data_IF_360667813126
#
_entry.id   IF_360667813126
#
_cell.length_a   1.000
_cell.length_b   1.000
_cell.length_c   1.000
_cell.angle_alpha   90.00
_cell.angle_beta   90.00
_cell.angle_gamma   90.00
#
_symmetry.space_group_name_H-M   'P 1'
#
loop_
_entity.id
_entity.type
_entity.pdbx_description
1 polymer ?
#
# COMPACT_ATOMS: atom_id res chain seq x y z
N UNK A 1 -35.80 8.82 -12.15
CA UNK A 1 -34.99 9.87 -11.85
C UNK A 1 -34.08 9.40 -10.60
N UNK A 2 -34.54 8.32 -9.93
CA UNK A 2 -33.16 7.50 -8.66
C UNK A 2 -32.14 6.77 -9.39
N UNK A 3 -32.09 6.71 -10.15
CA UNK A 3 -31.02 6.14 -11.27
C UNK A 3 -29.66 6.84 -11.70
N UNK A 4 -30.21 7.80 -11.93
CA UNK A 4 -29.53 9.10 -12.56
C UNK A 4 -29.21 10.18 -11.66
N UNK A 5 -29.75 10.55 -10.77
CA UNK A 5 -29.46 11.60 -9.64
C UNK A 5 -28.09 11.42 -9.05
N UNK A 6 -27.45 10.68 -8.82
CA UNK A 6 -25.66 10.18 -8.67
C UNK A 6 -24.82 10.91 -9.40
N UNK A 7 -25.14 11.45 -10.91
CA UNK A 7 -24.47 11.43 -11.80
C UNK A 7 -24.27 13.35 -11.61
N UNK A 8 -23.86 14.02 -10.79
CA UNK A 8 -23.53 15.06 -10.82
C UNK A 8 -22.15 15.11 -11.93
N UNK A 9 -22.39 16.55 -12.47
CA UNK A 9 -21.20 16.61 -13.55
C UNK A 9 -19.72 17.09 -12.52
N UNK A 10 -18.66 15.81 -13.38
CA UNK A 10 -17.44 16.26 -12.84
C UNK A 10 -16.53 17.28 -13.31
N UNK A 11 -16.36 18.18 -12.22
CA UNK A 11 -15.43 19.34 -12.70
C UNK A 11 -13.89 19.20 -12.33
N UNK A 12 -13.56 18.88 -10.89
CA UNK A 12 -12.13 18.22 -10.42
C UNK A 12 -12.39 17.09 -9.51
N UNK A 13 -11.60 16.70 -9.10
CA UNK A 13 -11.10 16.01 -7.84
C UNK A 13 -11.85 16.42 -6.55
N UNK A 14 -12.28 17.66 -6.18
CA UNK A 14 -12.69 18.55 -4.86
C UNK A 14 -13.58 19.12 -5.47
N UNK A 15 -14.26 19.00 -6.44
CA UNK A 15 -15.13 19.72 -7.00
C UNK A 15 -16.48 19.08 -7.98
N UNK A 16 -17.75 18.83 -7.22
CA UNK A 16 -18.91 18.59 -8.38
C UNK A 16 -19.78 19.53 -8.49
N UNK A 17 -20.80 19.96 -9.73
CA UNK A 17 -21.46 20.23 -10.23
C UNK A 17 -22.92 20.44 -9.47
N UNK A 18 -24.34 20.80 -9.75
CA UNK A 18 -25.13 20.98 -9.16
C UNK A 18 -25.84 19.74 -9.47
N UNK A 19 -26.56 18.95 -8.46
CA UNK A 19 -27.66 17.86 -8.42
C UNK A 19 -28.35 18.00 -9.88
N UNK A 20 -28.57 17.18 -10.95
CA UNK A 20 -29.45 16.73 -11.96
C UNK A 20 -30.88 16.56 -11.12
N UNK A 21 -32.03 17.94 -12.17
CA UNK A 21 -33.09 17.96 -11.52
C UNK A 21 -34.05 16.86 -12.94
N UNK A 22 -33.33 16.75 -13.93
CA UNK A 22 -34.74 16.24 -15.17
C UNK A 22 -33.25 15.13 -15.45
N UNK A 23 -33.88 13.99 -16.27
CA UNK A 23 -33.45 13.39 -16.87
C UNK A 23 -31.76 13.40 -18.00
N UNK A 24 -32.12 14.65 -19.02
CA UNK A 24 -31.79 14.92 -19.84
C UNK A 24 -30.64 16.12 -19.51
N UNK A 25 -30.43 16.30 -18.15
CA UNK A 25 -29.21 17.13 -17.49
C UNK A 25 -28.09 16.00 -17.61
N UNK A 26 -28.27 14.78 -17.80
CA UNK A 26 -27.00 13.94 -17.95
C UNK A 26 -26.88 12.77 -18.96
N UNK A 27 -28.06 12.93 -19.52
CA UNK A 27 -27.78 12.29 -21.14
C UNK A 27 -28.58 12.57 -21.97
N UNK A 28 -28.24 12.24 -22.93
CA UNK A 28 -29.30 12.38 -24.62
C UNK A 28 -29.21 11.38 -25.26
N UNK A 29 -30.65 11.78 -26.18
CA UNK A 29 -30.72 10.33 -27.12
C UNK A 29 -29.48 10.31 -28.02
N UNK A 30 -29.43 8.98 -28.43
CA UNK A 30 -27.96 8.84 -28.98
C UNK A 30 -26.80 8.64 -28.42
N UNK A 31 -26.72 8.99 -27.06
CA UNK A 31 -25.21 8.94 -25.99
C UNK A 31 -24.94 7.26 -26.60
N UNK A 32 -24.20 6.78 -26.18
CA UNK A 32 -23.40 5.47 -25.66
C UNK A 32 -23.83 5.27 -23.96
N UNK A 33 -24.20 4.79 -23.34
CA UNK A 33 -24.27 4.75 -21.81
C UNK A 33 -23.77 3.34 -21.21
N UNK A 34 -23.52 3.73 -19.91
CA UNK A 34 -23.42 2.24 -19.33
C UNK A 34 -23.90 2.19 -18.07
N UNK A 35 -25.15 0.76 -18.10
CA UNK A 35 -26.03 0.57 -17.45
C UNK A 35 -25.40 -0.43 -16.22
N UNK A 36 -26.00 -0.29 -14.64
CA UNK A 36 -25.86 -1.84 -13.90
C UNK A 36 -27.37 -1.97 -13.32
N UNK A 37 -27.71 -3.33 -12.74
CA UNK A 37 -28.71 -3.59 -12.17
C UNK A 37 -28.93 -3.16 -10.93
N UNK A 38 -29.58 -3.04 -10.34
CA UNK A 38 -29.88 -2.26 -8.85
C UNK A 38 -31.67 -2.93 -8.38
N UNK A 39 -31.28 -4.15 -7.77
CA UNK A 39 -32.63 -4.93 -7.61
C UNK A 39 -33.57 -4.93 -9.03
N UNK A 40 -34.89 -4.59 -8.99
CA UNK A 40 -35.43 -5.08 -10.50
C UNK A 40 -35.48 -4.25 -11.46
N UNK A 41 -34.51 -2.23 -11.31
CA UNK A 41 -34.18 -1.71 -12.21
C UNK A 41 -33.10 -1.31 -12.69
N UNK A 42 -32.74 -1.24 -13.70
CA UNK A 42 -31.45 -0.09 -14.45
C UNK A 42 -31.22 1.19 -13.98
N UNK A 43 -30.30 1.21 -13.43
CA UNK A 43 -29.35 2.79 -13.02
C UNK A 43 -28.37 2.83 -13.55
N UNK A 44 -28.28 4.16 -14.36
CA UNK A 44 -26.64 4.58 -14.57
C UNK A 44 -25.61 4.32 -14.52
N UNK A 45 -24.52 4.09 -14.56
CA UNK A 45 -23.31 3.63 -14.35
C UNK A 45 -22.12 4.19 -15.01
N UNK A 46 -20.82 4.40 -14.51
CA UNK A 46 -19.46 4.80 -15.19
C UNK A 46 -18.82 4.30 -14.78
N UNK A 47 -18.14 3.68 -15.55
CA UNK A 47 -16.43 3.01 -16.30
C UNK A 47 -15.56 3.89 -15.17
N UNK A 48 -15.05 3.32 -13.81
CA UNK A 48 -14.07 4.38 -13.52
C UNK A 48 -12.77 4.88 -14.32
N UNK A 49 -12.59 6.24 -14.37
CA UNK A 49 -10.86 6.79 -14.69
C UNK A 49 -10.09 5.78 -13.33
N UNK A 50 -10.34 6.06 -12.39
CA UNK A 50 -9.24 5.54 -11.62
C UNK A 50 -9.42 4.13 -11.42
N UNK A 51 -8.09 3.58 -11.26
CA UNK A 51 -7.94 1.85 -11.04
C UNK A 51 -7.66 1.67 -9.75
N UNK A 52 -7.39 0.38 -9.78
CA UNK A 52 -7.36 -0.56 -8.04
C UNK A 52 -6.80 -1.54 -8.37
N UNK A 53 -5.98 -1.98 -6.93
CA UNK A 53 -5.28 -3.45 -7.44
C UNK A 53 -5.48 -4.00 -5.62
N UNK A 54 -5.94 -5.49 -5.46
CA UNK A 54 -6.02 -5.91 -4.52
C UNK A 54 -5.44 -7.58 -5.17
N UNK A 55 -4.39 -7.90 -3.52
CA UNK A 55 -4.14 -8.93 -3.15
C UNK A 55 -3.79 -9.56 -1.95
N UNK A 56 -3.97 -10.75 -1.90
CA UNK A 56 -4.46 -11.50 -0.31
C UNK A 56 -3.53 -12.79 -0.39
N UNK A 57 -2.98 -12.63 0.76
CA UNK A 57 -2.11 -13.86 0.66
C UNK A 57 -2.03 -14.74 1.98
N UNK A 58 -1.75 -16.29 1.84
CA UNK A 58 -1.64 -17.00 3.38
C UNK A 58 -0.32 -16.60 4.15
N UNK A 59 0.11 -15.75 5.28
CA UNK A 59 0.95 -15.31 5.46
C UNK A 59 2.32 -16.64 6.32
N UNK A 60 1.51 -18.04 6.36
CA UNK A 60 1.75 -18.86 6.69
C UNK A 60 2.54 -19.83 5.79
N UNK A 61 2.38 -19.65 4.48
CA UNK A 61 3.40 -20.55 3.36
C UNK A 61 3.49 -19.39 2.10
N UNK A 62 2.74 -18.26 2.04
CA UNK A 62 2.79 -17.44 0.85
C UNK A 62 1.83 -17.75 -0.22
N UNK A 63 0.80 -18.84 0.05
CA UNK A 63 -0.06 -19.30 -0.97
C UNK A 63 -1.42 -17.75 -1.29
N UNK A 64 -0.79 -17.17 -2.72
CA UNK A 64 -1.76 -16.38 -3.30
C UNK A 64 -3.83 -17.22 -2.94
N UNK A 65 -4.54 -16.35 -2.70
CA UNK A 65 -5.87 -16.68 -2.35
C UNK A 65 -6.64 -15.66 -2.92
N UNK A 66 -6.07 -14.52 -3.49
CA UNK A 66 -6.94 -13.47 -4.41
C UNK A 66 -5.94 -12.52 -5.04
N UNK A 67 -6.43 -12.26 -6.46
CA UNK A 67 -5.15 -11.35 -6.73
C UNK A 67 -6.10 -10.46 -7.97
N UNK A 68 -6.19 -9.47 -7.88
CA UNK A 68 -7.16 -8.59 -8.59
C UNK A 68 -6.15 -7.29 -9.28
N UNK A 69 -5.85 -7.24 -10.43
CA UNK A 69 -4.97 -6.22 -11.22
C UNK A 69 -5.33 -5.08 -11.75
N UNK A 70 -6.77 -4.98 -11.56
CA UNK A 70 -6.90 -3.59 -12.34
C UNK A 70 -8.76 -4.22 -12.18
N UNK A 71 -9.30 -2.92 -12.14
CA UNK A 71 -11.01 -2.70 -12.62
C UNK A 71 -12.02 -3.42 -13.35
N UNK A 72 -11.37 -3.90 -14.54
CA UNK A 72 -11.68 -4.72 -15.43
C UNK A 72 -10.69 -5.88 -16.39
N UNK A 73 -10.39 -6.84 -16.27
CA UNK A 73 -9.54 -7.63 -17.36
C UNK A 73 -9.36 -7.57 -18.58
N UNK A 74 -10.80 -7.01 -19.35
CA UNK A 74 -10.59 -7.17 -20.87
C UNK A 74 -10.44 -5.70 -21.16
N UNK A 75 -10.60 -4.74 -20.22
CA UNK A 75 -9.92 -3.39 -21.01
C UNK A 75 -8.72 -3.27 -20.53
N UNK A 76 -8.03 -4.00 -19.62
CA UNK A 76 -6.16 -4.05 -19.64
C UNK A 76 -6.22 -5.34 -18.51
N UNK A 77 -5.03 -5.86 -19.56
CA UNK A 77 -4.43 -7.12 -19.16
C UNK A 77 -2.90 -6.63 -18.32
N UNK A 78 -2.85 -5.68 -18.27
CA UNK A 78 -2.25 -4.57 -16.73
C UNK A 78 -2.20 -5.22 -15.74
N UNK A 79 -1.36 -5.99 -14.97
CA UNK A 79 -1.51 -6.65 -13.59
C UNK A 79 -1.36 -5.47 -12.25
N UNK A 80 -1.65 -4.59 -11.96
CA UNK A 80 -0.83 -3.75 -10.99
C UNK A 80 -0.69 -4.13 -9.59
N UNK A 81 -1.78 -5.54 -9.39
CA UNK A 81 -1.43 -6.21 -7.73
C UNK A 81 0.75 -6.60 -8.35
N UNK A 82 0.75 -6.88 -9.15
CA UNK A 82 2.60 -7.87 -9.32
C UNK A 82 3.40 -6.80 -10.07
N UNK A 83 2.78 -6.01 -11.17
CA UNK A 83 3.70 -5.16 -12.36
C UNK A 83 3.38 -3.99 -11.47
N UNK A 84 2.79 -2.41 -10.99
CA UNK A 84 2.70 -1.77 -10.77
C UNK A 84 3.38 -1.05 -9.52
N UNK A 85 4.73 -0.78 -9.76
CA UNK A 85 5.36 0.23 -8.89
C UNK A 85 4.61 1.12 -8.79
N UNK A 86 4.48 1.93 -7.36
CA UNK A 86 4.19 2.90 -6.84
C UNK A 86 4.84 3.17 -5.47
N UNK A 87 4.28 4.41 -5.09
CA UNK A 87 5.36 4.85 -3.66
C UNK A 87 4.22 4.41 -2.51
N UNK A 88 4.66 3.90 -1.67
CA UNK A 88 3.99 3.05 -0.87
C UNK A 88 3.64 4.16 0.26
N UNK A 89 3.97 5.44 0.63
CA UNK A 89 3.81 6.81 1.62
C UNK A 89 3.77 5.93 2.98
N UNK A 90 3.03 6.04 3.81
CA UNK A 90 2.89 5.85 5.20
C UNK A 90 2.69 4.67 5.39
N UNK A 91 2.47 3.22 4.45
CA UNK A 91 2.33 1.79 4.45
C UNK A 91 4.06 1.31 4.45
N UNK A 92 5.31 2.05 4.37
CA UNK A 92 6.30 1.69 4.85
C UNK A 92 6.55 1.84 6.12
N UNK A 93 5.96 2.97 6.87
CA UNK A 93 6.39 3.03 8.54
C UNK A 93 6.51 1.89 9.54
N UNK A 94 5.61 0.20 9.40
CA UNK A 94 5.56 -0.54 10.15
C UNK A 94 7.45 -1.16 10.00
N UNK A 95 7.81 -1.15 8.58
CA UNK A 95 9.07 -1.93 8.74
C UNK A 95 9.83 -0.81 9.28
N UNK A 96 9.85 0.23 8.80
CA UNK A 96 11.06 1.31 9.91
C UNK A 96 10.88 1.20 11.32
N UNK A 97 9.96 1.16 11.41
CA UNK A 97 9.65 1.55 13.31
C UNK A 97 10.12 0.01 13.54
N UNK A 98 10.24 -1.40 13.12
CA UNK A 98 10.42 -2.49 13.51
C UNK A 98 12.13 -2.46 13.52
N UNK A 99 12.28 -2.00 12.30
CA UNK A 99 14.09 -1.86 12.05
C UNK A 99 14.99 -0.53 13.45
N UNK A 100 13.80 0.03 13.13
CA UNK A 100 14.24 1.40 14.94
C UNK A 100 14.10 0.88 15.97
N UNK A 101 13.29 -0.26 16.29
CA UNK A 101 13.02 -1.51 17.94
C UNK A 101 14.66 -2.18 17.81
N UNK A 102 14.93 -2.82 16.27
CA UNK A 102 15.87 -4.04 16.32
C UNK A 102 17.46 -2.85 16.55
N UNK A 103 17.25 -1.42 16.40
CA UNK A 103 18.20 -0.60 16.79
C UNK A 103 18.57 -0.23 17.87
N UNK A 104 17.51 -0.57 18.79
CA UNK A 104 17.66 -0.20 20.03
C UNK A 104 16.30 0.77 20.84
N UNK A 105 15.54 1.39 19.82
CA UNK A 105 13.95 1.89 20.35
C UNK A 105 13.01 0.98 21.43
N UNK A 106 11.56 1.41 21.56
CA UNK A 106 11.36 0.42 22.30
C UNK A 106 10.01 0.99 21.47
N UNK A 107 8.63 0.48 21.85
CA UNK A 107 7.47 0.93 21.90
C UNK A 107 7.14 1.98 22.80
N UNK A 108 7.82 2.56 23.46
CA UNK A 108 7.66 3.51 25.00
C UNK A 108 8.61 4.64 24.63
N UNK A 109 10.15 4.63 23.72
CA UNK A 109 10.90 5.70 23.25
C UNK A 109 10.16 6.70 23.33
N UNK A 110 10.54 7.92 23.59
CA UNK A 110 9.62 9.17 23.59
C UNK A 110 10.80 9.95 22.31
N UNK A 111 9.77 10.46 21.69
CA UNK A 111 10.40 11.26 20.37
C UNK A 111 9.41 12.71 20.10
N UNK A 112 10.71 13.40 19.89
CA UNK A 112 9.84 15.01 19.64
C UNK A 112 9.22 14.88 18.25
N UNK A 113 7.45 15.41 18.25
CA UNK A 113 6.86 15.82 17.45
C UNK A 113 6.70 16.87 17.65
N UNK A 114 8.07 17.80 16.42
CA UNK A 114 7.98 19.19 16.78
C UNK A 114 8.80 19.37 15.58
N UNK A 115 8.27 20.21 14.91
CA UNK A 115 8.62 20.70 13.17
C UNK A 115 10.66 20.39 13.34
N UNK A 116 10.71 19.92 11.92
CA UNK A 116 12.31 19.54 11.56
C UNK A 116 12.76 19.83 9.90
N UNK A 117 13.67 20.49 10.09
CA UNK A 117 14.30 20.74 9.14
C UNK A 117 15.91 20.49 8.72
N UNK A 118 16.23 20.06 7.62
CA UNK A 118 17.75 19.61 7.21
C UNK A 118 18.47 20.85 5.92
N UNK A 119 19.31 21.08 6.15
CA UNK A 119 20.07 21.90 4.60
C UNK A 119 20.14 20.41 4.15
N UNK A 120 19.37 20.63 2.77
CA UNK A 120 19.81 19.62 1.81
C UNK A 120 20.66 20.92 0.21
N UNK A 121 22.27 20.00 0.66
CA UNK A 121 22.86 20.92 -0.81
C UNK A 121 22.01 20.60 -2.29
N UNK A 122 22.09 19.35 -2.47
CA UNK A 122 21.25 19.04 -3.18
C UNK A 122 20.20 19.52 -4.19
N UNK A 123 19.29 20.10 -3.16
CA UNK A 123 17.72 21.10 -3.85
C UNK A 123 18.26 22.57 -3.59
N UNK A 124 19.05 22.85 -2.77
CA UNK A 124 19.66 24.35 -2.71
C UNK A 124 18.94 24.55 -1.88
N UNK A 125 17.66 24.19 -0.68
CA UNK A 125 16.98 24.42 0.35
C UNK A 125 16.91 23.73 1.25
N UNK A 126 16.17 24.09 2.34
CA UNK A 126 16.20 23.28 3.85
C UNK A 126 15.00 22.19 2.99
N UNK A 127 15.26 21.25 3.45
CA UNK A 127 14.05 19.75 3.64
C UNK A 127 13.46 20.02 4.75
N UNK A 128 11.94 20.34 4.90
CA UNK A 128 10.82 20.58 6.12
C UNK A 128 9.75 19.65 5.84
N UNK A 129 10.00 18.69 6.06
CA UNK A 129 8.74 17.70 6.38
C UNK A 129 7.88 18.31 7.23
N UNK A 130 6.31 18.02 6.95
CA UNK A 130 5.65 18.54 7.82
C UNK A 130 4.53 17.24 7.77
N UNK A 131 3.76 16.81 8.86
CA UNK A 131 2.99 15.59 9.01
C UNK A 131 1.51 16.40 8.29
N UNK A 132 0.83 15.57 7.90
CA UNK A 132 -0.61 15.77 7.57
C UNK A 132 -1.61 15.14 8.36
N UNK A 133 -2.50 15.87 9.06
CA UNK A 133 -2.44 17.42 8.92
C UNK A 133 -1.04 17.81 9.83
N UNK A 134 -0.41 19.40 9.49
CA UNK A 134 0.80 19.70 9.83
C UNK A 134 0.39 20.27 11.67
N UNK A 135 0.41 19.18 12.74
CA UNK A 135 -0.27 18.89 13.50
C UNK A 135 1.07 18.53 14.53
N UNK A 136 1.34 19.23 15.65
CA UNK A 136 2.44 18.87 16.73
C UNK A 136 2.17 18.54 17.88
N UNK A 137 2.53 17.57 18.32
CA UNK A 137 2.37 17.30 19.78
C UNK A 137 2.81 17.13 20.91
N UNK A 138 4.40 17.73 20.63
CA UNK A 138 5.45 17.66 21.51
C UNK A 138 6.11 16.14 21.50
N UNK A 139 6.15 15.88 23.03
CA UNK A 139 6.97 14.36 22.87
C UNK A 139 6.44 13.85 22.98
N UNK A 140 6.30 12.64 21.96
CA UNK A 140 5.20 11.61 22.10
C UNK A 140 6.08 10.40 21.89
N UNK A 141 5.23 9.19 22.38
CA UNK A 141 6.07 7.32 22.42
C UNK A 141 6.02 7.32 21.12
N UNK A 142 6.88 6.42 20.64
CA UNK A 142 7.36 5.79 19.23
C UNK A 142 5.31 5.12 18.83
N UNK A 143 5.33 4.44 19.63
CA UNK A 143 4.07 3.15 19.71
C UNK A 143 2.67 4.46 18.85
N UNK A 144 3.02 5.80 19.23
CA UNK A 144 2.06 6.87 19.14
C UNK A 144 2.10 7.45 17.77
N UNK A 145 3.58 7.90 17.84
CA UNK A 145 4.04 8.12 16.44
C UNK A 145 3.62 7.30 15.21
N UNK A 146 3.71 5.75 15.49
CA UNK A 146 3.16 5.04 14.45
C UNK A 146 1.78 5.32 14.43
N UNK A 147 1.17 4.71 15.49
CA UNK A 147 -0.27 4.86 15.37
C UNK A 147 -1.36 5.59 14.88
N UNK A 148 -0.47 7.30 15.02
CA UNK A 148 -1.27 8.64 14.29
C UNK A 148 -0.11 8.64 12.62
N UNK A 149 0.81 8.28 12.62
CA UNK A 149 1.49 8.16 11.04
C UNK A 149 2.37 9.43 11.26
N UNK A 150 2.85 9.74 12.20
CA UNK A 150 3.54 11.10 11.98
C UNK A 150 4.74 11.20 11.94
N UNK A 151 4.81 12.13 10.72
CA UNK A 151 6.28 12.10 9.61
C UNK A 151 7.33 12.17 10.58
N UNK A 152 7.01 13.42 10.88
CA UNK A 152 8.49 14.17 12.01
C UNK A 152 9.13 13.13 12.82
N UNK A 153 7.90 12.67 13.10
CA UNK A 153 8.70 11.32 14.61
C UNK A 153 9.40 10.23 13.48
N UNK A 154 8.77 9.45 12.66
CA UNK A 154 9.47 8.57 11.66
C UNK A 154 10.94 9.40 11.14
N UNK A 155 10.98 10.45 10.87
CA UNK A 155 12.20 10.96 10.36
C UNK A 155 13.35 10.80 11.77
N UNK A 156 12.87 11.43 13.01
CA UNK A 156 13.54 11.25 14.00
C UNK A 156 14.23 9.76 14.20
N UNK A 157 13.43 8.81 13.98
CA UNK A 157 14.09 7.86 14.42
C UNK A 157 15.01 7.08 13.05
N UNK A 158 14.34 7.78 12.04
CA UNK A 158 15.31 7.42 10.50
C UNK A 158 16.69 7.85 10.66
N UNK A 159 16.79 8.81 11.31
CA UNK A 159 17.92 9.94 11.83
C UNK A 159 19.02 8.99 13.10
N UNK A 160 18.34 8.36 14.00
CA UNK A 160 18.63 7.73 15.05
C UNK A 160 19.22 6.20 14.51
N UNK A 161 18.34 5.94 13.80
CA UNK A 161 18.80 4.41 13.01
C UNK A 161 19.53 4.27 12.27
N UNK A 162 19.83 5.34 11.42
CA UNK A 162 20.71 5.43 10.22
C UNK A 162 19.87 5.72 9.02
N UNK A 163 20.33 5.96 7.75
CA UNK A 163 19.14 5.34 6.35
C UNK A 163 20.07 4.48 5.69
N UNK A 164 21.58 4.42 5.85
CA UNK A 164 21.64 3.50 5.22
C UNK A 164 21.14 2.03 6.21
N UNK A 165 21.43 1.66 7.01
CA UNK A 165 20.82 0.79 8.25
C UNK A 165 19.40 0.23 7.65
N UNK A 166 18.91 1.51 7.48
CA UNK A 166 16.72 1.56 7.17
C UNK A 166 16.63 0.87 6.26
N UNK A 167 17.83 1.25 4.88
CA UNK A 167 17.68 0.80 3.56
C UNK A 167 17.63 -0.15 3.52
N UNK A 168 18.86 -1.24 3.74
CA UNK A 168 19.12 -2.55 3.99
C UNK A 168 18.41 -3.24 4.66
N UNK A 169 17.77 -2.73 5.94
CA UNK A 169 16.63 -3.61 6.81
C UNK A 169 15.58 -4.07 6.08
N UNK A 170 15.66 -3.00 5.02
CA UNK A 170 13.86 -3.33 4.35
C UNK A 170 13.79 -4.42 3.51
N UNK A 171 15.74 -4.87 3.13
CA UNK A 171 15.60 -6.17 1.47
C UNK A 171 15.34 -7.60 3.07
N UNK A 172 15.17 -7.33 4.49
CA UNK A 172 14.89 -8.49 4.97
C UNK A 172 13.20 -8.49 4.89
N UNK A 173 12.62 -7.83 4.61
CA UNK A 173 11.12 -8.20 4.01
C UNK A 173 10.79 -8.14 2.80
N UNK A 174 12.02 -8.60 1.70
CA UNK A 174 11.86 -9.22 0.58
C UNK A 174 11.70 -8.02 -0.70
N UNK A 175 11.91 -6.74 0.60
CA UNK A 175 12.36 -5.16 -0.68
C UNK A 175 13.20 -5.20 -1.87
N UNK A 176 12.97 -5.05 -3.25
CA UNK A 176 14.15 -5.08 -4.01
C UNK A 176 14.89 -4.05 -3.56
N UNK A 177 16.50 -4.06 -3.76
CA UNK A 177 17.70 -3.36 -3.20
C UNK A 177 17.46 -1.80 -4.34
N UNK A 178 17.35 -2.38 -5.40
CA UNK A 178 17.05 -1.43 -6.58
C UNK A 178 16.00 -0.33 -6.24
N UNK A 179 14.63 -0.49 -5.76
CA UNK A 179 13.68 0.26 -5.59
C UNK A 179 14.00 0.96 -4.37
N UNK A 180 14.53 0.90 -3.41
CA UNK A 180 15.13 1.74 -2.00
C UNK A 180 15.74 2.70 -2.17
N UNK A 181 15.10 3.59 -2.54
CA UNK A 181 16.07 5.31 -2.44
C UNK A 181 16.82 5.57 -0.39
N UNK A 182 18.23 5.56 -0.56
CA UNK A 182 19.07 5.91 0.67
C UNK A 182 19.25 7.28 0.85
N UNK A 183 17.76 7.86 1.10
CA UNK A 183 17.85 9.25 1.39
C UNK A 183 16.98 9.55 2.61
N UNK A 184 16.85 10.29 3.44
CA UNK A 184 15.84 10.70 4.89
C UNK A 184 14.10 10.60 4.34
N UNK A 185 14.50 10.80 3.11
CA UNK A 185 12.51 10.91 2.41
C UNK A 185 12.20 9.59 2.69
N UNK A 186 12.65 8.00 2.98
CA UNK A 186 12.24 6.61 2.47
C UNK A 186 11.34 7.00 4.23
N UNK A 187 11.44 7.77 5.22
CA UNK A 187 10.89 7.74 6.14
C UNK A 187 9.44 8.14 5.88
N UNK A 188 9.51 8.74 4.52
CA UNK A 188 7.91 9.40 3.99
C UNK A 188 7.53 8.32 3.01
N UNK A 189 8.10 7.56 2.75
CA UNK A 189 7.46 6.08 2.19
C UNK A 189 8.12 6.41 0.33
N UNK A 190 9.01 7.16 0.02
CA UNK A 190 9.19 7.82 -1.40
C UNK A 190 9.85 6.12 -2.13
N UNK A 191 10.11 5.15 -1.84
CA UNK A 191 10.34 3.81 -2.32
C UNK A 191 9.03 3.63 -2.76
N UNK A 192 9.43 2.77 -3.96
CA UNK A 192 8.19 2.30 -4.71
C UNK A 192 8.09 0.62 -4.75
N UNK A 193 7.00 0.33 -4.64
CA UNK A 193 6.70 -1.32 -4.26
C UNK A 193 5.72 -1.60 -5.43
N UNK A 194 5.06 -3.28 -5.63
CA UNK A 194 4.02 -3.72 -5.74
C UNK A 194 3.46 -3.98 -4.24
N UNK A 195 2.05 -4.08 -4.79
CA UNK A 195 0.83 -4.37 -3.58
C UNK A 195 1.15 -6.02 -3.36
N UNK A 196 1.89 -6.60 -4.02
CA UNK A 196 2.13 -8.13 -3.85
C UNK A 196 3.48 -8.14 -3.31
N UNK A 197 3.99 -6.91 -3.03
CA UNK A 197 5.66 -6.91 -2.12
C UNK A 197 5.12 -6.51 -1.05
N UNK A 198 4.75 -5.31 -1.10
CA UNK A 198 3.91 -5.08 0.44
C UNK A 198 3.15 -6.39 1.12
N UNK A 199 2.47 -6.52 0.32
CA UNK A 199 1.74 -7.36 0.90
C UNK A 199 2.48 -9.23 1.86
N UNK A 200 3.47 -9.65 1.17
CA UNK A 200 4.55 -10.53 1.49
C UNK A 200 5.29 -9.44 2.31
N UNK A 201 5.86 -8.57 2.76
CA UNK A 201 6.42 -7.60 3.32
C UNK A 201 5.88 -7.72 5.21
N UNK A 202 4.64 -7.25 5.39
CA UNK A 202 3.27 -7.55 6.12
C UNK A 202 3.02 -9.17 6.70
N UNK A 203 3.50 -9.74 5.56
CA UNK A 203 3.34 -11.23 6.02
C UNK A 203 4.55 -11.85 7.31
N UNK A 204 5.69 -10.91 7.10
CA UNK A 204 6.61 -11.49 8.30
C UNK A 204 6.28 -10.47 9.40
N UNK A 205 4.96 -9.60 9.59
CA UNK A 205 4.56 -8.76 10.96
C UNK A 205 3.64 -10.15 11.59
N UNK A 206 3.18 -10.82 10.58
CA UNK A 206 1.58 -11.59 10.83
C UNK A 206 2.19 -12.56 11.67
N UNK A 207 3.02 -13.30 10.60
CA UNK A 207 3.70 -14.71 10.91
C UNK A 207 4.62 -15.35 12.18
N UNK A 208 5.38 -14.01 12.50
CA UNK A 208 6.02 -13.87 13.51
C UNK A 208 7.58 -13.78 13.51
N UNK A 209 8.07 -13.36 12.08
CA UNK A 209 9.28 -13.02 11.58
C UNK A 209 9.55 -13.85 10.21
N UNK A 210 9.15 -14.25 9.93
CA UNK A 210 9.21 -15.54 8.60
C UNK A 210 8.74 -15.01 7.09
N UNK A 211 10.13 -14.91 6.32
CA UNK A 211 9.69 -13.95 4.92
C UNK A 211 9.46 -15.38 4.69
N UNK A 212 7.86 -15.18 3.78
CA UNK A 212 7.60 -16.49 2.58
C UNK A 212 7.81 -16.01 1.52
N UNK A 213 7.48 -16.90 0.44
CA UNK A 213 7.81 -16.77 -1.39
C UNK A 213 6.10 -17.17 -1.85
N UNK A 214 5.76 -15.69 -2.48
CA UNK A 214 4.52 -16.25 -3.08
C UNK A 214 4.26 -16.62 -3.80
N UNK A 215 3.13 -17.64 -3.77
CA UNK A 215 3.10 -18.55 -5.09
C UNK A 215 1.41 -18.45 -5.12
N UNK A 216 1.16 -18.84 -6.98
CA UNK A 216 0.14 -19.33 -7.02
C UNK A 216 -0.48 -21.06 -8.01
N UNK A 217 0.59 -21.42 -8.10
CA UNK A 217 0.41 -22.54 -8.75
C UNK A 217 0.17 -23.61 -7.44
N UNK A 218 -0.61 -24.58 -7.05
CA UNK A 218 -0.41 -25.34 -6.07
C UNK A 218 0.39 -27.05 -6.67
N UNK A 219 -0.33 -26.90 -8.00
CA UNK A 219 -0.53 -28.34 -8.46
C UNK A 219 -0.49 -28.62 -10.06
N UNK A 220 0.33 -29.06 -10.72
CA UNK A 220 0.71 -29.40 -12.67
C UNK A 220 0.20 -31.11 -12.73
N UNK A 221 -1.06 -31.35 -13.14
CA UNK A 221 -1.64 -32.42 -13.56
C UNK A 221 -0.97 -32.33 -15.07
N UNK A 222 -1.12 -33.72 -15.63
CA UNK A 222 -1.03 -33.97 -17.29
C UNK A 222 -2.29 -34.84 -17.33
N UNK A 223 -2.83 -34.69 -18.67
CA UNK A 223 -4.39 -34.80 -19.21
C UNK A 223 -4.83 -36.52 -18.68
N UNK A 224 -3.46 -37.85 -18.30
CA UNK A 224 -4.02 -38.64 -17.65
C UNK A 224 -4.19 -39.03 -16.02
N UNK A 225 -4.36 -37.76 -15.86
CA UNK A 225 -4.42 -37.46 -13.63
C UNK A 225 -3.23 -37.73 -13.10
N UNK A 226 -1.84 -37.72 -13.58
CA UNK A 226 -0.71 -38.21 -13.16
C UNK A 226 -0.15 -36.55 -12.99
N UNK A 227 0.40 -36.40 -11.61
CA UNK A 227 0.97 -34.94 -10.76
C UNK A 227 2.78 -35.15 -11.34
N UNK A 228 2.67 -34.28 -12.36
CA UNK A 228 3.61 -33.28 -12.54
C UNK A 228 4.04 -32.71 -11.53
N UNK A 229 3.90 -31.83 -10.59
CA UNK A 229 4.36 -30.54 -9.81
C UNK A 229 3.41 -30.69 -9.06
N UNK A 230 3.92 -30.68 -7.64
CA UNK A 230 3.14 -30.19 -6.73
C UNK A 230 3.94 -29.60 -5.45
N UNK A 231 3.68 -27.94 -4.84
CA UNK A 231 4.56 -26.82 -4.82
C UNK A 231 4.82 -27.29 -3.37
N UNK A 232 6.00 -27.36 -2.66
CA UNK A 232 6.76 -27.43 -0.91
C UNK A 232 7.04 -26.43 -0.86
N UNK A 233 5.87 -25.64 -0.21
CA UNK A 233 6.59 -23.77 0.24
C UNK A 233 7.12 -23.93 1.87
N UNK A 234 8.15 -22.96 1.69
CA UNK A 234 8.70 -22.71 2.76
C UNK A 234 7.46 -22.06 3.79
N UNK A 235 7.16 -22.72 5.09
CA UNK A 235 5.67 -22.75 5.92
C UNK A 235 6.84 -21.85 7.06
N UNK A 236 5.95 -20.94 7.85
CA UNK A 236 6.26 -20.22 9.07
C UNK A 236 5.12 -20.93 10.14
N UNK A 237 6.67 -20.79 10.99
CA UNK A 237 6.39 -21.74 12.10
C UNK A 237 6.72 -21.11 13.54
N UNK A 238 5.14 -20.39 13.93
CA UNK A 238 4.61 -20.12 14.89
C UNK A 238 5.54 -20.30 16.07
N UNK A 239 5.34 -21.78 16.17
CA UNK A 239 5.63 -22.36 17.85
C UNK A 239 7.18 -23.03 17.90
N UNK A 240 8.09 -22.57 16.66
CA UNK A 240 9.27 -22.10 16.94
C UNK A 240 9.99 -21.50 17.11
N UNK A 241 8.97 -20.07 17.65
CA UNK A 241 9.42 -18.68 18.64
C UNK A 241 10.02 -19.47 19.86
N UNK A 242 10.96 -19.46 20.33
CA UNK A 242 11.41 -19.31 22.01
C UNK A 242 10.59 -18.41 22.63
N UNK A 243 9.93 -18.39 23.85
CA UNK A 243 9.56 -17.62 24.59
C UNK A 243 10.39 -17.10 25.61
#
# INVERSE_FOLDING_TARGET
>A
MEGVRWARRFISDTQQGATPRKVNDVVQAGQQVWVRQVGSSWWLSQVPDVNSALVSINPQNGAIIALVGGFDFNQSKFNRATQALRQVGSNIKPFLYTAAMDKGLTLASMLNDVPISRWDAGSGSDWRPKNSPPQYAGPIRLRQGLGQSKNVVMVRAMRAMGVDYAAEYLQRFGFPAQNIVRTESLALGSASFTPLQVARGYSVMANGGFLVSPYFISKIENDQGGVIFEERPKIACRSAIFR
#
